data_IF_471494420371
#
_entry.id   IF_471494420371
#
_cell.length_a   1.000
_cell.length_b   1.000
_cell.length_c   1.000
_cell.angle_alpha   90.00
_cell.angle_beta   90.00
_cell.angle_gamma   90.00
#
_symmetry.space_group_name_H-M   'P 1'
#
loop_
_entity.id
_entity.type
_entity.pdbx_description
1 polymer ?
#
# COMPACT_ATOMS: atom_id res chain seq x y z
N UNK A 1 -22.84 -30.84 -19.76
CA UNK A 1 -23.49 -30.44 -18.44
C UNK A 1 -22.20 -28.91 -18.53
N UNK A 2 -22.97 -28.20 -18.23
CA UNK A 2 -22.38 -26.73 -18.39
C UNK A 2 -21.77 -26.99 -17.10
N UNK A 3 -21.05 -26.25 -17.38
CA UNK A 3 -19.52 -26.01 -15.67
C UNK A 3 -20.54 -24.65 -15.03
N UNK A 4 -19.87 -24.82 -13.80
CA UNK A 4 -20.80 -24.08 -12.96
C UNK A 4 -20.23 -22.71 -12.71
N UNK A 5 -20.55 -21.56 -13.13
CA UNK A 5 -19.71 -20.08 -12.77
C UNK A 5 -19.10 -20.34 -11.41
N UNK A 6 -17.52 -19.71 -11.63
CA UNK A 6 -16.90 -19.34 -10.45
C UNK A 6 -17.13 -17.83 -9.70
N UNK A 7 -17.67 -17.92 -8.44
CA UNK A 7 -18.01 -16.13 -8.13
C UNK A 7 -16.72 -15.61 -7.06
N UNK A 8 -16.14 -15.38 -7.13
CA UNK A 8 -15.23 -14.72 -5.87
C UNK A 8 -15.32 -13.18 -5.93
N UNK A 9 -15.24 -12.56 -4.34
CA UNK A 9 -15.78 -11.33 -4.15
C UNK A 9 -14.47 -10.78 -3.59
N UNK A 10 -13.57 -10.24 -3.72
CA UNK A 10 -12.54 -9.10 -3.59
C UNK A 10 -13.11 -8.28 -2.38
N UNK A 11 -12.80 -8.07 -1.06
CA UNK A 11 -12.77 -6.38 -0.34
C UNK A 11 -11.64 -5.81 -0.02
N UNK A 12 -11.80 -4.89 0.01
CA UNK A 12 -11.02 -4.35 0.78
C UNK A 12 -11.53 -3.09 1.59
N UNK A 13 -10.84 -3.15 3.10
CA UNK A 13 -11.29 -2.25 4.16
C UNK A 13 -10.15 -1.30 4.50
N UNK A 14 -10.78 0.06 4.76
CA UNK A 14 -9.60 0.77 5.60
C UNK A 14 -10.00 2.09 4.94
N UNK A 15 -9.62 3.43 4.71
CA UNK A 15 -10.04 4.57 3.90
C UNK A 15 -10.29 4.61 2.78
N UNK A 16 -9.98 3.53 2.33
CA UNK A 16 -10.46 2.98 0.33
C UNK A 16 -10.86 1.73 0.33
N UNK A 17 -12.16 1.29 1.09
CA UNK A 17 -12.44 0.67 1.26
C UNK A 17 -13.73 0.17 -0.14
N UNK A 18 -13.66 -0.85 -0.86
CA UNK A 18 -14.41 -1.33 -2.13
C UNK A 18 -14.79 -2.89 -2.00
N UNK A 19 -14.98 -3.39 -3.35
CA UNK A 19 -15.57 -4.32 -3.64
C UNK A 19 -14.82 -4.73 -5.23
N UNK A 20 -14.33 -5.92 -5.34
CA UNK A 20 -14.22 -6.29 -6.46
C UNK A 20 -15.15 -8.00 -7.11
N UNK A 21 -15.47 -8.00 -7.62
CA UNK A 21 -16.68 -9.28 -7.87
C UNK A 21 -16.29 -9.57 -9.46
N UNK A 22 -15.73 -11.16 -9.49
CA UNK A 22 -15.18 -11.78 -10.37
C UNK A 22 -16.07 -12.87 -10.49
N UNK A 23 -16.37 -13.04 -12.13
CA UNK A 23 -16.99 -14.62 -12.52
C UNK A 23 -15.75 -15.14 -13.61
N UNK A 24 -15.88 -16.65 -13.30
CA UNK A 24 -14.42 -17.14 -14.01
C UNK A 24 -13.17 -16.18 -14.52
N UNK A 25 -13.13 -15.50 -13.48
CA UNK A 25 -11.88 -15.13 -13.50
C UNK A 25 -12.07 -13.48 -14.46
N UNK A 26 -12.94 -13.12 -14.67
CA UNK A 26 -13.23 -11.69 -15.46
C UNK A 26 -13.74 -10.51 -14.52
N UNK A 27 -13.44 -9.62 -14.63
CA UNK A 27 -13.71 -8.55 -13.61
C UNK A 27 -15.26 -8.15 -13.92
N UNK A 28 -16.48 -8.79 -13.11
CA UNK A 28 -17.36 -7.92 -13.91
C UNK A 28 -17.87 -6.21 -13.06
N UNK A 29 -17.09 -6.41 -11.64
CA UNK A 29 -17.64 -5.14 -11.69
C UNK A 29 -16.51 -4.79 -10.38
N UNK A 30 -15.88 -3.65 -9.88
CA UNK A 30 -15.05 -3.52 -9.41
C UNK A 30 -15.75 -1.62 -8.85
N UNK A 31 -15.65 -1.66 -7.08
CA UNK A 31 -16.14 0.20 -7.18
C UNK A 31 -15.67 0.40 -5.65
N UNK A 32 -15.03 1.49 -5.42
CA UNK A 32 -15.29 1.93 -3.88
C UNK A 32 -16.65 2.64 -3.46
N UNK A 33 -16.70 2.08 -2.28
CA UNK A 33 -17.44 2.43 -1.15
C UNK A 33 -18.37 4.04 -1.14
N UNK A 34 -17.12 4.93 -1.17
CA UNK A 34 -17.32 6.29 -1.47
C UNK A 34 -17.98 7.03 -2.70
N UNK A 35 -17.88 6.18 -3.69
CA UNK A 35 -19.09 5.77 -4.93
C UNK A 35 -20.25 6.03 -4.48
N UNK A 36 -20.60 4.93 -3.46
CA UNK A 36 -21.86 4.78 -3.59
C UNK A 36 -22.53 5.62 -2.13
N UNK A 37 -22.02 5.91 -0.83
CA UNK A 37 -21.94 6.54 0.04
C UNK A 37 -21.72 8.04 -0.22
N UNK A 38 -21.21 8.68 -0.80
CA UNK A 38 -20.65 10.06 -1.30
C UNK A 38 -19.97 10.53 0.18
N UNK A 39 -19.76 9.69 0.96
CA UNK A 39 -18.78 9.98 2.11
C UNK A 39 -17.26 9.59 1.40
N UNK A 40 -16.44 10.72 1.40
CA UNK A 40 -15.27 10.27 1.05
C UNK A 40 -14.10 10.28 2.04
N UNK A 41 -13.55 8.89 1.66
CA UNK A 41 -12.83 7.44 2.43
C UNK A 41 -13.47 6.86 3.11
N UNK A 42 -14.53 6.68 2.87
CA UNK A 42 -15.45 5.53 3.56
C UNK A 42 -14.50 4.32 3.65
N UNK A 43 -14.73 3.57 5.48
CA UNK A 43 -14.05 2.40 5.33
C UNK A 43 -14.63 1.29 5.54
N UNK A 44 -15.68 1.04 5.53
CA UNK A 44 -16.25 0.19 5.56
C UNK A 44 -17.28 -0.06 4.21
N UNK A 45 -17.03 -1.46 3.15
CA UNK A 45 -17.11 -1.72 1.89
C UNK A 45 -18.57 -2.25 2.31
N UNK A 46 -19.94 -1.75 3.11
CA UNK A 46 -21.25 -2.63 3.10
C UNK A 46 -21.89 -2.01 2.03
N UNK A 47 -21.94 -0.93 1.82
CA UNK A 47 -23.04 -0.52 0.62
C UNK A 47 -21.98 -1.60 -1.24
N UNK A 48 -20.95 -1.50 -1.47
CA UNK A 48 -20.70 -1.98 -2.55
C UNK A 48 -20.28 -3.69 -2.12
N UNK A 49 -20.99 -4.43 -1.10
CA UNK A 49 -20.85 -5.35 -0.67
C UNK A 49 -22.46 -5.95 -1.18
N UNK A 50 -23.44 -4.69 -0.49
CA UNK A 50 -24.64 -5.31 -1.19
C UNK A 50 -24.69 -5.18 -2.65
N UNK A 51 -24.15 -4.61 -3.26
CA UNK A 51 -24.36 -4.25 -4.79
C UNK A 51 -23.52 -5.50 -5.54
N UNK A 52 -23.33 -6.46 -5.24
CA UNK A 52 -23.40 -7.87 -5.39
C UNK A 52 -24.45 -8.59 -5.73
N UNK A 53 -25.35 -8.52 -4.91
CA UNK A 53 -26.91 -9.16 -4.69
C UNK A 53 -26.99 -8.68 -6.53
N UNK A 54 -27.09 -7.61 -6.98
CA UNK A 54 -27.23 -7.20 -8.42
C UNK A 54 -26.95 -8.04 -9.03
N UNK A 55 -25.80 -9.11 -9.30
CA UNK A 55 -25.12 -9.88 -10.03
C UNK A 55 -24.86 -11.66 -9.86
N UNK A 56 -25.26 -12.06 -8.20
CA UNK A 56 -25.08 -13.28 -8.03
C UNK A 56 -26.14 -12.90 -6.19
N UNK A 57 -26.44 -14.39 -6.23
CA UNK A 57 -27.19 -14.91 -5.09
C UNK A 57 -25.90 -15.39 -4.27
N UNK A 58 -24.96 -15.73 -4.63
CA UNK A 58 -23.43 -16.53 -3.65
C UNK A 58 -22.57 -16.41 -4.14
N UNK A 59 -21.35 -16.40 -3.40
CA UNK A 59 -20.14 -16.84 -3.37
C UNK A 59 -19.35 -17.71 -3.26
N UNK A 60 -18.42 -18.04 -3.92
CA UNK A 60 -17.06 -19.36 -3.93
C UNK A 60 -16.51 -18.81 -2.66
N UNK A 61 -16.27 -17.90 -3.08
CA UNK A 61 -14.95 -17.23 -1.90
C UNK A 61 -15.28 -15.71 -1.61
N UNK A 62 -15.08 -15.26 -0.66
CA UNK A 62 -15.27 -14.20 -0.40
C UNK A 62 -13.36 -13.10 0.32
N UNK A 63 -12.68 -12.66 -0.49
CA UNK A 63 -11.13 -12.61 0.30
C UNK A 63 -11.17 -10.87 0.68
N UNK A 64 -10.80 -10.73 1.70
CA UNK A 64 -10.58 -9.81 2.44
C UNK A 64 -9.04 -9.32 2.72
N UNK A 65 -8.82 -8.58 1.64
CA UNK A 65 -8.01 -7.05 1.92
C UNK A 65 -7.67 -6.24 2.89
N UNK A 66 -6.36 -6.18 3.59
CA UNK A 66 -6.28 -5.10 4.53
C UNK A 66 -4.43 -5.14 5.52
N UNK A 67 -4.14 -4.81 5.90
CA UNK A 67 -3.10 -4.59 6.78
C UNK A 67 -2.69 -5.64 7.62
N UNK A 68 -3.98 -5.73 8.45
CA UNK A 68 -4.11 -6.52 9.56
C UNK A 68 -5.12 -7.51 9.33
N UNK A 69 -5.08 -8.45 9.79
CA UNK A 69 -5.38 -9.42 10.65
C UNK A 69 -7.20 -9.70 10.32
N UNK A 70 -8.07 -10.10 9.93
CA UNK A 70 -9.49 -9.56 10.27
C UNK A 70 -10.24 -10.31 11.25
N UNK A 71 -9.71 -11.13 12.10
CA UNK A 71 -10.19 -11.40 13.07
C UNK A 71 -9.40 -10.52 14.07
N UNK A 72 -8.38 -9.73 14.59
CA UNK A 72 -8.14 -8.71 15.07
C UNK A 72 -8.50 -7.70 14.93
N UNK A 73 -8.52 -7.23 14.14
CA UNK A 73 -9.45 -5.95 13.20
C UNK A 73 -10.80 -5.34 13.22
N UNK A 74 -11.34 -6.50 12.45
CA UNK A 74 -13.00 -6.19 12.30
C UNK A 74 -13.83 -6.63 13.42
N UNK A 75 -14.53 -5.45 13.89
CA UNK A 75 -15.84 -5.40 14.68
C UNK A 75 -16.87 -6.87 14.78
N UNK A 76 -17.17 -7.10 15.42
CA UNK A 76 -18.53 -7.93 15.40
C UNK A 76 -19.59 -7.42 15.13
N UNK A 77 -19.97 -8.10 14.59
CA UNK A 77 -21.80 -7.84 13.63
C UNK A 77 -22.82 -8.26 14.61
N UNK A 78 -22.31 -9.26 15.45
CA UNK A 78 -23.53 -9.82 16.65
C UNK A 78 -23.11 -10.76 17.81
N UNK A 79 -23.87 -11.18 18.04
CA UNK A 79 -23.13 -12.43 18.99
C UNK A 79 -23.09 -13.97 18.57
N UNK A 80 -22.96 -14.13 17.23
CA UNK A 80 -23.14 -15.26 16.38
C UNK A 80 -21.24 -15.22 16.43
N UNK A 81 -20.56 -14.55 16.99
CA UNK A 81 -19.11 -14.76 16.71
C UNK A 81 -18.22 -14.43 16.07
N UNK A 82 -19.18 -14.50 14.54
CA UNK A 82 -18.57 -13.31 13.04
C UNK A 82 -18.10 -11.85 13.05
N UNK A 83 -16.82 -12.06 12.16
CA UNK A 83 -16.34 -10.76 12.00
C UNK A 83 -17.68 -9.84 11.01
N UNK A 84 -17.73 -8.26 11.00
CA UNK A 84 -18.53 -7.68 10.48
C UNK A 84 -18.26 -8.33 8.69
N UNK A 85 -18.14 -8.73 8.11
CA UNK A 85 -18.12 -9.01 6.64
C UNK A 85 -18.34 -10.65 6.43
N UNK A 86 -17.91 -11.13 7.41
CA UNK A 86 -18.47 -12.83 7.39
C UNK A 86 -19.64 -12.71 7.94
N UNK A 87 -20.04 -12.06 8.60
CA UNK A 87 -21.67 -11.92 9.03
C UNK A 87 -22.63 -11.43 8.11
N UNK A 88 -22.41 -10.27 7.21
CA UNK A 88 -22.83 -9.74 6.62
C UNK A 88 -22.64 -10.70 5.07
N UNK A 89 -22.27 -10.95 5.14
CA UNK A 89 -21.85 -11.79 3.51
C UNK A 89 -23.05 -12.98 4.12
N UNK A 90 -23.02 -13.81 5.32
CA UNK A 90 -24.03 -14.92 5.65
C UNK A 90 -25.62 -14.81 5.94
N UNK A 91 -25.59 -13.05 6.33
CA UNK A 91 -27.05 -12.54 6.80
C UNK A 91 -27.26 -12.66 5.35
N UNK A 92 -26.72 -11.85 3.86
CA UNK A 92 -27.23 -11.54 2.65
C UNK A 92 -27.49 -13.53 1.91
N UNK A 93 -26.76 -14.07 2.63
CA UNK A 93 -26.69 -15.79 1.65
C UNK A 93 -26.08 -15.70 0.84
N UNK A 94 -25.08 -14.64 0.42
CA UNK A 94 -23.97 -14.81 -0.32
C UNK A 94 -22.94 -15.46 0.12
N UNK A 95 -22.71 -16.46 1.17
CA UNK A 95 -21.96 -17.60 1.54
C UNK A 95 -22.75 -19.00 2.99
N UNK A 96 -22.33 -19.46 2.74
CA UNK A 96 -23.30 -20.48 3.77
C UNK A 96 -23.50 -20.27 5.12
N UNK A 97 -24.44 -20.24 5.53
CA UNK A 97 -24.77 -20.36 6.88
C UNK A 97 -24.67 -21.49 7.71
N UNK A 98 -24.39 -22.74 7.06
CA UNK A 98 -23.91 -23.36 8.28
C UNK A 98 -22.35 -23.20 9.50
N UNK A 99 -23.02 -23.61 10.78
CA UNK A 99 -22.06 -23.59 12.23
C UNK A 99 -20.20 -23.67 11.57
N UNK A 100 -19.65 -22.99 11.98
CA UNK A 100 -18.53 -23.47 11.72
C UNK A 100 -17.40 -22.84 13.07
N UNK A 101 -16.32 -23.01 12.92
CA UNK A 101 -15.31 -23.23 14.50
C UNK A 101 -15.13 -21.71 14.85
N UNK A 102 -15.87 -21.33 15.65
CA UNK A 102 -15.75 -19.47 16.06
C UNK A 102 -14.17 -19.70 16.16
N UNK A 103 -12.90 -19.88 16.43
CA UNK A 103 -11.85 -19.93 16.37
C UNK A 103 -10.91 -19.59 14.87
N UNK A 104 -11.54 -19.93 13.97
CA UNK A 104 -11.32 -19.98 12.71
C UNK A 104 -11.92 -18.83 11.76
N UNK A 105 -11.39 -19.08 10.56
CA UNK A 105 -12.05 -18.03 9.35
C UNK A 105 -13.01 -19.23 9.12
N UNK A 106 -14.19 -18.10 8.58
CA UNK A 106 -15.25 -19.07 7.61
C UNK A 106 -14.72 -19.30 6.84
N UNK A 107 -15.62 -20.53 6.37
CA UNK A 107 -14.40 -22.01 4.83
C UNK A 107 -14.53 -21.32 3.67
N UNK A 108 -15.38 -20.34 3.31
CA UNK A 108 -15.31 -19.64 2.04
C UNK A 108 -14.84 -17.97 2.43
N UNK A 109 -14.04 -17.78 3.13
CA UNK A 109 -13.78 -16.34 3.51
C UNK A 109 -11.90 -16.73 3.57
N UNK A 110 -11.20 -16.08 2.73
CA UNK A 110 -9.82 -16.28 2.74
C UNK A 110 -9.32 -14.62 3.59
N UNK A 111 -8.92 -14.46 4.73
CA UNK A 111 -8.08 -13.59 4.79
C UNK A 111 -6.80 -13.39 4.40
N UNK A 112 -6.25 -12.10 3.41
CA UNK A 112 -4.94 -12.15 2.65
C UNK A 112 -4.26 -10.96 2.98
N UNK A 113 -4.70 -10.16 4.39
CA UNK A 113 -4.14 -9.07 5.18
C UNK A 113 -2.75 -9.10 5.10
N UNK A 114 -1.96 -10.66 5.41
CA UNK A 114 -0.35 -10.81 6.08
C UNK A 114 0.22 -10.65 4.49
N UNK A 115 -0.59 -10.64 3.13
CA UNK A 115 -0.05 -10.18 1.61
C UNK A 115 -0.29 -8.63 1.28
N UNK A 116 -0.35 -7.86 1.99
CA UNK A 116 -1.11 -6.51 1.26
C UNK A 116 -0.18 -6.08 0.18
N UNK A 117 0.87 -5.54 0.09
CA UNK A 117 1.94 -5.38 -1.24
C UNK A 117 2.08 -6.56 -2.47
N UNK A 118 1.86 -7.91 -1.84
CA UNK A 118 1.76 -8.65 -2.94
C UNK A 118 0.18 -8.33 -3.88
N UNK A 119 -1.03 -8.18 -3.24
CA UNK A 119 -2.58 -7.48 -3.58
C UNK A 119 -2.25 -6.53 -4.16
N UNK A 120 -1.64 -5.38 -3.91
CA UNK A 120 -1.36 -4.24 -4.67
C UNK A 120 -0.07 -4.78 -6.36
N UNK A 121 0.76 -5.69 -6.12
CA UNK A 121 1.65 -5.92 -7.26
C UNK A 121 0.58 -7.24 -8.16
N UNK A 122 -0.05 -7.90 -7.72
CA UNK A 122 -1.24 -8.86 -8.78
C UNK A 122 -2.12 -7.53 -8.77
N UNK A 123 -2.68 -6.95 -8.78
CA UNK A 123 -3.62 -6.30 -9.20
C UNK A 123 -2.68 -5.16 -10.50
N UNK A 124 -1.82 -4.54 -10.11
CA UNK A 124 -0.91 -4.19 -11.49
C UNK A 124 -0.41 -4.93 -12.12
N UNK A 125 0.04 -6.09 -11.67
CA UNK A 125 0.75 -7.43 -12.75
C UNK A 125 -0.20 -7.99 -13.54
N UNK A 126 -1.79 -8.30 -13.30
CA UNK A 126 -2.58 -9.04 -13.80
C UNK A 126 -3.37 -8.22 -14.97
N UNK A 127 -3.04 -6.89 -14.81
CA UNK A 127 -4.29 -5.62 -15.56
C UNK A 127 -3.38 -5.44 -16.42
N UNK A 128 -1.98 -4.95 -16.35
CA UNK A 128 -0.54 -4.69 -17.18
C UNK A 128 -0.96 -5.43 -18.42
N UNK A 129 -1.33 -7.02 -18.63
CA UNK A 129 -1.12 -7.60 -19.75
C UNK A 129 0.42 -8.30 -20.22
N UNK A 130 0.79 -7.90 -19.08
CA UNK A 130 1.99 -8.68 -18.76
C UNK A 130 2.26 -10.13 -18.63
N UNK A 131 3.31 -11.00 -18.93
CA UNK A 131 3.20 -11.89 -18.88
C UNK A 131 4.56 -12.26 -17.78
N UNK A 132 5.46 -11.42 -17.87
CA UNK A 132 6.55 -11.51 -16.87
C UNK A 132 6.68 -10.13 -16.81
N UNK A 133 6.59 -9.56 -15.52
CA UNK A 133 7.62 -8.20 -15.42
C UNK A 133 7.99 -7.72 -13.63
N UNK A 134 8.96 -6.66 -12.98
CA UNK A 134 9.21 -6.69 -11.53
C UNK A 134 7.66 -5.32 -11.16
N UNK A 135 7.42 -6.09 -10.19
CA UNK A 135 6.56 -5.12 -9.68
C UNK A 135 7.64 -4.48 -8.70
N UNK A 136 7.23 -2.92 -8.36
CA UNK A 136 7.26 -1.99 -7.73
C UNK A 136 6.60 -0.96 -6.81
N UNK A 137 6.43 -1.50 -5.38
CA UNK A 137 5.18 -1.18 -4.61
C UNK A 137 5.71 0.08 -3.82
N UNK A 138 4.97 0.98 -3.58
CA UNK A 138 5.31 2.16 -2.74
C UNK A 138 3.93 2.42 -2.24
N UNK A 139 3.80 2.37 -0.99
CA UNK A 139 2.81 2.49 -0.26
C UNK A 139 2.87 2.98 1.21
N UNK A 140 2.09 3.45 1.79
CA UNK A 140 2.02 4.22 3.25
C UNK A 140 2.80 3.45 4.47
N UNK A 141 1.49 2.22 4.46
CA UNK A 141 1.70 1.39 5.23
C UNK A 141 1.30 -0.22 4.59
N UNK A 142 1.88 -1.25 4.54
CA UNK A 142 1.68 -2.63 3.65
C UNK A 142 1.46 -3.25 5.09
N UNK A 143 1.69 -4.82 5.07
CA UNK A 143 1.07 -5.60 6.23
C UNK A 143 2.12 -5.16 7.58
N UNK A 144 1.34 -5.44 8.64
CA UNK A 144 1.74 -5.33 10.06
C UNK A 144 2.46 -6.60 10.42
N UNK A 145 3.66 -6.82 10.74
CA UNK A 145 4.44 -7.91 11.05
C UNK A 145 5.02 -7.39 12.36
N UNK A 146 4.90 -9.06 12.80
CA UNK A 146 4.99 -8.80 14.76
C UNK A 146 7.27 -9.10 14.47
N UNK A 147 7.66 -8.69 14.59
CA UNK A 147 9.22 -9.62 14.84
C UNK A 147 9.45 -9.76 16.31
N UNK A 148 10.01 -11.11 16.06
CA UNK A 148 10.72 -11.31 17.13
C UNK A 148 12.12 -10.67 17.75
N UNK A 149 12.49 -10.15 18.58
CA UNK A 149 13.42 -9.40 19.03
C UNK A 149 14.93 -10.53 19.51
N UNK A 150 15.74 -10.08 19.27
CA UNK A 150 16.99 -10.79 20.12
C UNK A 150 16.46 -10.69 21.66
N UNK A 151 15.88 -9.59 22.18
CA UNK A 151 15.40 -8.96 24.05
C UNK A 151 14.07 -9.86 24.39
N UNK A 152 13.41 -10.30 23.45
CA UNK A 152 12.13 -11.31 23.46
C UNK A 152 11.00 -10.78 23.58
N UNK A 153 11.28 -9.55 23.31
CA UNK A 153 10.07 -8.40 23.22
C UNK A 153 9.66 -8.59 21.97
N UNK A 154 8.36 -8.39 21.23
CA UNK A 154 8.17 -8.55 19.69
C UNK A 154 8.29 -6.96 19.48
N UNK A 155 8.42 -6.71 17.62
CA UNK A 155 8.68 -5.17 17.73
C UNK A 155 7.80 -5.41 16.21
N UNK A 156 6.62 -4.39 16.33
CA UNK A 156 5.53 -4.70 14.95
C UNK A 156 6.32 -3.63 14.02
N UNK A 157 6.53 -4.47 12.80
CA UNK A 157 7.23 -3.34 11.81
C UNK A 157 5.82 -3.18 10.82
N UNK A 158 5.97 -2.48 9.32
CA UNK A 158 5.11 -2.22 8.43
C UNK A 158 5.62 -2.34 7.03
N UNK A 159 5.47 -2.90 5.71
CA UNK A 159 5.77 -2.58 4.70
C UNK A 159 5.51 -1.39 4.22
N UNK A 160 6.39 -0.73 3.75
CA UNK A 160 6.84 0.72 2.77
C UNK A 160 6.84 0.34 1.20
N UNK A 161 8.08 0.00 0.76
CA UNK A 161 8.13 -0.19 -0.21
C UNK A 161 8.91 -1.70 -0.61
N UNK A 162 7.91 -2.34 -1.54
CA UNK A 162 8.70 -3.60 -2.08
C UNK A 162 8.65 -3.86 -3.31
N UNK A 163 9.58 -4.82 -3.73
CA UNK A 163 9.92 -5.40 -5.33
C UNK A 163 9.59 -6.72 -5.23
N UNK A 164 8.73 -7.08 -6.32
CA UNK A 164 8.63 -7.93 -6.34
C UNK A 164 8.50 -8.72 -7.84
N UNK A 165 9.65 -10.08 -7.85
CA UNK A 165 9.85 -10.21 -9.70
C UNK A 165 8.48 -11.38 -9.94
N UNK A 166 7.42 -11.10 -10.86
CA UNK A 166 6.39 -11.64 -11.52
C UNK A 166 6.46 -12.53 -12.57
N UNK A 167 5.61 -13.69 -12.60
CA UNK A 167 5.71 -14.11 -13.36
C UNK A 167 4.28 -14.87 -13.44
N UNK A 168 3.55 -14.88 -14.60
CA UNK A 168 2.22 -15.71 -14.64
C UNK A 168 2.05 -17.17 -14.44
N UNK A 169 1.45 -18.08 -13.78
CA UNK A 169 0.07 -17.30 -13.47
C UNK A 169 0.12 -16.77 -12.13
N UNK A 170 0.73 -17.09 -11.25
CA UNK A 170 0.94 -16.87 -9.62
C UNK A 170 2.10 -16.71 -9.08
N UNK A 171 2.95 -16.38 -9.90
CA UNK A 171 4.81 -16.63 -9.18
C UNK A 171 4.78 -15.04 -8.86
N UNK A 172 4.67 -14.74 -7.48
CA UNK A 172 5.32 -13.39 -7.14
C UNK A 172 6.44 -13.58 -5.51
N UNK A 173 7.50 -13.34 -6.60
CA UNK A 173 9.24 -14.00 -5.79
C UNK A 173 9.16 -12.39 -5.12
N UNK A 174 9.25 -12.27 -3.87
CA UNK A 174 9.99 -10.96 -3.16
C UNK A 174 11.28 -10.74 -3.10
N UNK A 175 11.85 -10.08 -3.88
CA UNK A 175 13.36 -9.00 -4.20
C UNK A 175 13.81 -8.50 -3.29
N UNK A 176 12.67 -7.37 -2.20
CA UNK A 176 13.42 -6.29 -1.26
C UNK A 176 11.87 -6.18 -0.76
N UNK A 177 12.11 -5.75 0.48
CA UNK A 177 11.28 -4.84 1.34
C UNK A 177 11.76 -3.65 2.13
N UNK A 178 10.93 -2.71 2.47
CA UNK A 178 11.66 -1.97 3.13
C UNK A 178 10.57 -2.02 4.19
N UNK A 179 10.81 -2.17 5.38
CA UNK A 179 10.00 -2.50 6.61
C UNK A 179 9.92 -1.30 7.97
N UNK A 180 9.54 -0.40 7.81
CA UNK A 180 9.32 0.60 8.97
C UNK A 180 8.73 0.30 10.39
N UNK A 181 8.90 1.11 11.33
CA UNK A 181 8.90 0.25 12.56
C UNK A 181 8.57 1.91 13.79
N UNK A 182 7.33 1.70 14.35
CA UNK A 182 6.95 2.50 15.27
C UNK A 182 7.96 2.73 16.83
N UNK A 183 8.69 1.91 16.95
CA UNK A 183 10.19 1.42 18.04
C UNK A 183 11.52 2.21 17.60
N UNK A 184 12.51 2.19 18.53
CA UNK A 184 13.70 2.74 18.09
C UNK A 184 14.13 1.22 17.58
N UNK A 185 14.89 1.51 16.71
CA UNK A 185 15.51 1.07 15.59
C UNK A 185 16.77 1.30 14.98
N UNK A 186 17.83 0.11 14.87
CA UNK A 186 19.35 0.97 14.23
C UNK A 186 18.55 0.70 12.69
N UNK A 187 19.04 1.42 11.37
CA UNK A 187 18.67 1.33 10.63
C UNK A 187 20.06 -0.24 10.12
N UNK A 188 19.08 -0.94 9.29
CA UNK A 188 19.92 -1.78 9.35
C UNK A 188 19.80 -2.51 7.35
N UNK A 189 20.69 -3.11 6.45
CA UNK A 189 20.24 -3.32 5.33
C UNK A 189 20.79 -4.87 5.63
N UNK A 190 19.65 -5.90 5.47
CA UNK A 190 20.56 -7.28 5.74
C UNK A 190 19.82 -8.12 4.11
N UNK A 191 20.79 -8.72 3.73
CA UNK A 191 21.08 -9.41 2.20
C UNK A 191 20.60 -10.29 2.78
N UNK A 192 19.62 -10.94 1.69
CA UNK A 192 19.24 -12.65 1.72
C UNK A 192 18.91 -13.15 3.00
N UNK A 193 17.98 -12.71 3.63
CA UNK A 193 17.70 -12.72 5.34
C UNK A 193 17.07 -13.82 5.40
N UNK A 194 18.17 -14.62 5.86
CA UNK A 194 18.05 -15.92 7.07
C UNK A 194 17.20 -15.76 7.86
N UNK A 195 16.36 -17.12 8.63
CA UNK A 195 15.61 -17.04 9.82
C UNK A 195 15.78 -17.15 10.90
N UNK A 196 17.51 -16.69 11.18
CA UNK A 196 18.40 -16.63 12.46
C UNK A 196 17.92 -15.14 12.83
N UNK A 197 17.12 -14.20 12.59
CA UNK A 197 16.56 -13.14 13.26
C UNK A 197 15.45 -13.29 13.50
N UNK A 198 14.42 -13.86 13.17
CA UNK A 198 12.93 -13.87 13.16
C UNK A 198 12.95 -15.47 13.13
N UNK A 199 11.10 -15.67 14.37
CA UNK A 199 10.95 -16.63 13.95
C UNK A 199 10.09 -17.04 13.12
N UNK A 200 9.69 -16.38 12.00
CA UNK A 200 8.91 -16.21 10.97
C UNK A 200 9.76 -16.32 9.69
N UNK A 201 9.38 -16.75 8.68
CA UNK A 201 9.42 -18.02 8.07
C UNK A 201 10.46 -18.37 7.23
N UNK A 202 10.92 -19.67 7.40
CA UNK A 202 12.05 -20.04 6.91
C UNK A 202 12.19 -19.18 5.15
N UNK A 203 11.22 -18.79 4.66
CA UNK A 203 10.93 -18.20 3.19
C UNK A 203 11.40 -16.92 2.76
N UNK A 204 12.02 -16.16 3.99
CA UNK A 204 12.40 -14.71 4.14
C UNK A 204 14.22 -14.33 3.15
N UNK A 205 14.27 -15.37 1.76
CA UNK A 205 15.50 -15.27 1.33
C UNK A 205 15.44 -13.54 0.45
N UNK A 206 15.35 -12.71 1.09
CA UNK A 206 15.06 -11.59 0.14
C UNK A 206 15.59 -10.58 0.76
N UNK A 207 16.07 -9.46 0.25
CA UNK A 207 17.39 -7.92 1.27
C UNK A 207 15.60 -7.45 1.49
N UNK A 208 15.86 -6.64 3.06
CA UNK A 208 15.26 -6.64 3.60
C UNK A 208 16.07 -5.35 4.24
N UNK A 209 15.03 -3.41 4.38
CA UNK A 209 15.82 -2.62 4.76
C UNK A 209 14.76 -2.33 6.13
N UNK A 210 15.61 -2.63 7.48
CA UNK A 210 14.69 -2.27 8.67
C UNK A 210 15.20 -0.06 8.77
N UNK A 211 14.34 -0.24 9.37
CA UNK A 211 14.04 1.63 9.43
C UNK A 211 13.62 1.78 10.44
N UNK A 212 13.60 2.85 11.74
CA UNK A 212 12.93 4.02 12.06
C UNK A 212 12.57 5.41 11.17
N UNK A 213 12.97 5.74 10.03
CA UNK A 213 12.87 6.74 9.46
C UNK A 213 11.80 6.65 8.25
N UNK A 214 11.26 7.56 7.62
CA UNK A 214 10.41 7.90 6.98
C UNK A 214 10.56 6.93 5.60
N UNK A 215 9.43 6.57 5.19
CA UNK A 215 9.82 5.64 3.50
C UNK A 215 9.53 7.17 2.67
N UNK A 216 9.17 6.72 1.46
CA UNK A 216 9.00 8.21 0.24
C UNK A 216 7.38 8.48 0.82
N UNK A 217 6.20 7.54 1.11
CA UNK A 217 4.70 7.61 1.38
C UNK A 217 5.13 8.68 2.55
N UNK A 218 5.30 7.83 3.95
CA UNK A 218 5.73 9.11 5.08
C UNK A 218 6.23 10.24 4.96
N UNK A 219 6.85 10.20 4.41
CA UNK A 219 7.70 11.41 3.82
C UNK A 219 7.19 12.91 3.29
N UNK A 220 6.10 12.06 2.08
CA UNK A 220 5.27 13.04 1.39
C UNK A 220 4.13 13.62 2.18
N UNK A 221 3.51 12.71 2.99
CA UNK A 221 2.48 12.77 4.07
C UNK A 221 2.94 13.59 5.42
N UNK A 222 4.01 13.44 5.73
CA UNK A 222 4.30 15.01 6.81
C UNK A 222 4.77 15.93 6.00
N UNK A 223 5.06 16.19 4.68
CA UNK A 223 4.46 17.60 4.11
C UNK A 223 3.70 18.05 3.90
N UNK A 224 2.60 17.24 3.40
CA UNK A 224 1.10 17.63 3.30
C UNK A 224 0.73 17.95 4.82
N UNK A 225 0.86 17.49 6.19
CA UNK A 225 0.44 18.21 6.63
C UNK A 225 1.10 19.57 7.39
N UNK A 226 2.48 19.67 7.01
CA UNK A 226 3.30 21.21 7.17
C UNK A 226 2.29 21.81 6.23
N UNK A 227 2.05 21.03 4.79
CA UNK A 227 0.88 22.21 4.27
C UNK A 227 -0.08 22.54 4.54
N UNK A 228 -0.71 21.94 5.62
CA UNK A 228 -1.82 22.52 5.78
C UNK A 228 -3.16 21.98 5.76
N UNK A 229 -2.83 20.24 4.80
CA UNK A 229 -4.04 19.16 4.62
C UNK A 229 -4.16 18.19 5.56
N UNK A 230 -5.05 17.39 5.39
CA UNK A 230 -4.86 15.86 6.11
C UNK A 230 -3.46 15.21 5.36
N UNK A 231 -3.22 14.66 6.26
CA UNK A 231 -2.18 13.67 6.09
C UNK A 231 -2.05 12.53 4.15
N UNK A 232 -4.00 12.10 4.67
CA UNK A 232 -3.99 11.81 3.27
C UNK A 232 -4.61 12.03 1.86
N UNK A 233 -4.91 13.70 2.28
CA UNK A 233 -4.81 14.54 1.09
C UNK A 233 -3.47 14.63 0.50
N UNK A 234 -3.13 13.84 0.06
CA UNK A 234 -1.51 14.38 -1.18
C UNK A 234 -1.88 14.81 -2.15
N UNK A 235 -2.99 14.51 -2.56
CA UNK A 235 -3.49 15.11 -4.03
C UNK A 235 -3.26 16.73 -3.88
N UNK A 236 -3.56 17.38 -2.53
CA UNK A 236 -3.36 18.92 -2.33
C UNK A 236 -1.98 18.98 -2.26
N UNK A 237 -1.16 18.95 -1.98
CA UNK A 237 0.36 18.98 -2.08
C UNK A 237 0.85 18.68 -3.68
N UNK A 238 0.42 17.65 -3.92
CA UNK A 238 0.94 17.16 -5.45
C UNK A 238 0.01 18.81 -6.68
N UNK A 239 -0.89 18.91 -6.02
CA UNK A 239 -1.44 20.60 -6.37
C UNK A 239 -0.26 21.52 -6.06
N UNK A 240 -0.48 21.75 -5.26
CA UNK A 240 0.52 22.84 -4.33
C UNK A 240 1.91 22.95 -5.01
N UNK A 241 2.58 21.95 -5.50
CA UNK A 241 4.29 21.92 -5.87
C UNK A 241 4.59 22.84 -7.13
N UNK A 242 3.44 23.00 -7.96
CA UNK A 242 4.09 23.92 -9.05
C UNK A 242 4.33 25.35 -8.80
N UNK A 243 3.63 25.94 -7.72
CA UNK A 243 3.56 27.30 -6.87
C UNK A 243 5.23 27.14 -6.54
N UNK A 244 5.84 26.17 -6.24
CA UNK A 244 6.82 26.03 -5.25
C UNK A 244 8.20 26.75 -5.94
N UNK A 245 9.22 26.69 -5.93
CA UNK A 245 10.74 26.95 -6.56
C UNK A 245 11.73 25.98 -5.58
N UNK A 246 12.74 25.38 -6.19
CA UNK A 246 13.70 25.17 -6.25
C UNK A 246 14.45 25.70 -5.04
N UNK A 247 14.39 25.14 -3.88
CA UNK A 247 15.14 25.61 -2.71
C UNK A 247 15.94 24.45 -2.13
N UNK A 248 16.78 24.62 -1.06
CA UNK A 248 18.49 24.27 -0.79
C UNK A 248 17.62 23.35 0.48
N UNK A 249 16.25 22.61 -0.03
CA UNK A 249 15.79 21.50 1.25
C UNK A 249 16.37 19.69 0.25
N UNK A 250 16.50 19.08 1.75
CA UNK A 250 17.00 17.85 1.19
C UNK A 250 16.14 17.23 2.20
N UNK A 251 14.83 16.01 1.87
CA UNK A 251 14.24 15.35 2.55
C UNK A 251 14.94 13.92 2.73
N UNK A 252 15.89 13.31 1.66
CA UNK A 252 16.17 12.43 1.60
C UNK A 252 17.80 11.99 1.87
N UNK A 253 18.53 11.09 2.40
CA UNK A 253 19.90 10.80 2.95
C UNK A 253 20.47 10.54 1.34
N UNK A 254 21.36 11.64 0.87
CA UNK A 254 22.04 11.02 -0.24
C UNK A 254 23.27 10.30 -0.14
N UNK A 255 23.56 9.18 1.40
CA UNK A 255 24.94 8.48 1.26
C UNK A 255 24.16 6.72 1.16
N UNK A 256 22.71 6.73 1.28
CA UNK A 256 21.93 5.38 1.28
C UNK A 256 21.81 4.91 -0.26
N UNK A 257 21.60 3.79 -0.57
CA UNK A 257 21.24 3.31 -1.69
C UNK A 257 19.32 2.85 -1.78
N UNK A 258 18.84 3.16 -0.72
CA UNK A 258 17.83 2.58 -0.81
C UNK A 258 16.72 4.21 0.06
N UNK A 259 15.70 4.58 -0.13
CA UNK A 259 14.58 5.57 0.43
C UNK A 259 14.38 6.01 1.69
N UNK A 260 15.69 6.25 2.38
CA UNK A 260 15.65 6.62 3.74
C UNK A 260 15.66 8.46 3.48
N UNK A 261 14.61 8.77 4.46
CA UNK A 261 14.74 10.00 4.84
C UNK A 261 15.73 11.01 5.96
N UNK A 262 15.68 11.79 5.51
CA UNK A 262 16.37 12.87 6.53
C UNK A 262 15.91 13.23 7.96
N UNK A 263 16.46 12.74 8.68
CA UNK A 263 15.79 12.70 10.70
C UNK A 263 16.12 14.21 10.62
N UNK A 264 16.89 14.95 10.09
CA UNK A 264 17.26 16.45 10.55
C UNK A 264 15.91 17.24 10.26
N UNK A 265 15.34 16.67 8.99
CA UNK A 265 14.43 17.55 8.42
C UNK A 265 12.44 16.56 8.12
N UNK A 266 13.03 15.41 8.32
CA UNK A 266 11.83 14.64 8.59
C UNK A 266 11.12 13.76 10.15
N UNK A 267 10.80 13.94 11.03
CA UNK A 267 11.15 13.27 12.66
C UNK A 267 9.94 11.96 12.17
N UNK A 268 10.27 10.54 11.89
CA UNK A 268 8.92 9.55 12.31
C UNK A 268 9.00 9.86 13.81
N UNK A 269 7.41 9.20 13.40
CA UNK A 269 6.43 9.44 14.63
C UNK A 269 5.52 7.97 15.02
N UNK A 270 5.01 8.34 16.10
CA UNK A 270 4.50 6.87 16.45
C UNK A 270 2.63 7.49 16.67
N UNK A 271 1.93 6.11 16.00
CA UNK A 271 2.04 5.03 15.92
C UNK A 271 2.69 4.96 14.21
N UNK A 272 2.40 5.59 13.13
CA UNK A 272 2.93 5.32 11.70
C UNK A 272 2.75 6.25 11.02
N UNK A 273 2.91 7.56 11.49
CA UNK A 273 3.09 8.75 10.74
C UNK A 273 4.45 9.09 11.01
N UNK A 274 5.05 10.77 10.17
CA UNK A 274 6.00 11.32 10.25
C UNK A 274 5.63 12.92 10.64
N UNK A 275 6.60 13.65 10.74
CA UNK A 275 6.41 15.06 10.84
C UNK A 275 7.59 15.83 10.40
N UNK A 276 7.42 16.99 9.97
CA UNK A 276 8.46 17.82 9.26
C UNK A 276 9.42 18.49 10.67
N UNK A 277 10.35 18.19 10.89
CA UNK A 277 11.33 18.51 11.68
C UNK A 277 11.19 20.42 12.12
N UNK A 278 9.90 20.79 13.00
CA UNK A 278 9.86 22.33 13.42
C UNK A 278 10.52 23.24 13.72
N UNK A 279 11.74 22.52 14.39
CA UNK A 279 12.44 22.92 15.09
C UNK A 279 14.16 23.51 14.19
N UNK A 280 13.86 22.45 13.21
CA UNK A 280 14.46 23.20 11.87
C UNK A 280 13.98 23.83 11.18
N UNK A 281 13.03 24.39 11.00
CA UNK A 281 11.94 25.30 10.57
C UNK A 281 11.87 26.41 11.76
N UNK A 282 12.23 27.00 12.68
CA UNK A 282 11.87 27.35 13.69
C UNK A 282 11.68 28.94 13.23
N UNK A 283 11.84 29.35 12.62
CA UNK A 283 11.65 30.72 11.70
C UNK A 283 10.40 30.30 10.68
N UNK A 284 9.76 29.65 10.24
CA UNK A 284 8.94 29.49 9.99
C UNK A 284 7.50 29.27 10.72
N UNK A 285 7.45 28.78 12.10
CA UNK A 285 6.75 28.01 12.82
C UNK A 285 6.16 29.30 13.92
N UNK A 286 6.80 30.47 14.06
CA UNK A 286 6.58 31.50 14.90
C UNK A 286 5.30 33.01 14.31
N UNK A 287 5.15 32.30 12.48
CA UNK A 287 4.43 33.65 11.71
C UNK A 287 3.32 32.87 11.45
N UNK A 288 2.29 34.03 11.80
CA UNK A 288 0.97 34.10 11.76
C UNK A 288 0.28 33.12 10.25
N UNK A 289 -0.97 32.51 10.11
CA UNK A 289 -1.38 31.66 9.01
C UNK A 289 -1.37 32.94 7.69
N UNK A 290 -1.59 34.02 7.82
CA UNK A 290 -1.36 34.53 6.69
C UNK A 290 -0.21 35.06 6.60
N UNK A 291 0.93 34.57 7.06
CA UNK A 291 2.32 34.95 6.30
C UNK A 291 2.51 34.62 5.34
N UNK A 292 3.14 35.53 4.20
CA UNK A 292 3.56 34.91 2.89
C UNK A 292 4.89 34.17 3.02
N UNK A 293 5.31 34.55 4.25
CA UNK A 293 6.78 33.83 4.42
C UNK A 293 6.18 32.32 4.38
N UNK A 294 5.40 32.11 5.50
CA UNK A 294 4.76 30.66 5.59
C UNK A 294 4.29 30.14 4.48
N UNK A 295 3.37 30.81 3.76
CA UNK A 295 3.12 30.47 2.75
C UNK A 295 4.19 30.34 1.52
N UNK A 296 4.98 30.72 1.41
CA UNK A 296 5.99 30.62 0.40
C UNK A 296 6.92 28.94 0.79
N UNK A 297 7.21 28.52 2.23
CA UNK A 297 8.06 27.72 3.02
C UNK A 297 6.80 26.57 2.77
N UNK A 298 5.53 26.89 2.37
CA UNK A 298 4.69 25.29 2.23
C UNK A 298 4.87 24.90 0.68
N UNK A 299 4.54 25.90 0.04
CA UNK A 299 4.83 25.83 -1.53
C UNK A 299 6.67 25.33 -2.34
N UNK A 300 7.60 25.99 -1.44
CA UNK A 300 8.51 24.98 -1.07
C UNK A 300 8.81 24.01 -1.09
N UNK A 301 8.56 23.03 0.18
CA UNK A 301 8.42 21.54 0.63
C UNK A 301 7.45 21.39 -0.61
N UNK A 302 6.06 21.30 -0.30
CA UNK A 302 5.56 20.48 -1.82
C UNK A 302 6.80 20.57 -2.73
N UNK A 303 7.08 21.47 -3.19
CA UNK A 303 8.02 21.17 -4.28
C UNK A 303 9.18 20.49 -4.19
N UNK A 304 9.78 20.60 -3.35
CA UNK A 304 10.61 19.54 -2.88
C UNK A 304 10.64 18.42 -2.43
N UNK A 305 9.33 17.96 -1.82
CA UNK A 305 9.01 16.41 -1.74
C UNK A 305 8.72 16.43 -3.08
N UNK A 306 7.84 17.05 -3.67
CA UNK A 306 7.27 16.23 -5.16
C UNK A 306 8.51 15.87 -5.89
N UNK A 307 9.76 16.78 -6.14
CA UNK A 307 10.59 16.32 -6.85
C UNK A 307 11.61 15.29 -6.17
N UNK A 308 11.48 15.15 -4.53
CA UNK A 308 12.66 14.37 -4.32
C UNK A 308 12.02 12.54 -4.18
N UNK A 309 10.97 12.69 -3.56
CA UNK A 309 9.81 11.64 -3.90
C UNK A 309 10.14 10.76 -5.11
N UNK A 310 10.10 11.53 -6.46
CA UNK A 310 9.38 11.14 -7.96
C UNK A 310 11.25 10.64 -7.92
N UNK A 311 12.21 10.95 -7.82
CA UNK A 311 13.76 10.75 -8.11
C UNK A 311 14.33 9.28 -7.16
N UNK A 312 13.28 9.33 -6.00
CA UNK A 312 13.49 8.02 -5.17
C UNK A 312 12.94 6.95 -5.79
N UNK A 313 11.62 6.86 -6.33
CA UNK A 313 10.77 6.01 -6.76
C UNK A 313 11.84 6.02 -8.35
N UNK A 314 12.32 6.33 -9.17
CA UNK A 314 13.32 6.42 -10.37
C UNK A 314 14.09 5.63 -10.00
N UNK A 315 14.64 5.47 -8.96
CA UNK A 315 15.86 4.62 -7.83
C UNK A 315 15.62 3.39 -8.01
N UNK A 316 14.46 3.31 -7.59
CA UNK A 316 13.96 2.24 -6.86
C UNK A 316 13.32 1.29 -8.59
N UNK A 317 12.91 1.59 -9.24
CA UNK A 317 12.61 1.58 -11.16
C UNK A 317 14.13 0.75 -11.34
N UNK A 318 15.21 1.38 -11.28
CA UNK A 318 16.18 1.30 -11.84
C UNK A 318 16.62 -0.32 -11.56
N UNK A 319 16.91 0.07 -9.62
CA UNK A 319 16.74 -1.56 -9.06
C UNK A 319 16.25 -2.74 -9.00
N UNK A 320 15.16 -2.72 -9.24
CA UNK A 320 13.96 -3.12 -9.23
C UNK A 320 14.31 -4.52 -10.93
N UNK A 321 14.69 -3.12 -11.90
CA UNK A 321 15.39 -3.85 -13.13
C UNK A 321 16.15 -4.53 -12.98
N UNK A 322 17.80 -4.35 -12.49
CA UNK A 322 19.09 -4.62 -12.13
C UNK A 322 18.70 -5.77 -11.26
N UNK A 323 17.73 -5.96 -10.27
CA UNK A 323 18.03 -7.20 -9.48
C UNK A 323 16.56 -8.50 -10.69
N UNK A 324 15.95 -8.02 -10.80
CA UNK A 324 15.27 -8.83 -11.71
C UNK A 324 15.50 -9.36 -12.89
N UNK A 325 16.13 -8.68 -13.70
CA UNK A 325 16.91 -8.49 -15.01
C UNK A 325 15.82 -8.26 -16.06
N UNK A 326 14.51 -7.95 -15.64
CA UNK A 326 13.53 -7.63 -16.47
C UNK A 326 13.39 -5.94 -16.52
N UNK A 327 12.88 -5.76 -17.79
CA UNK A 327 12.33 -4.46 -18.49
C UNK A 327 11.32 -3.72 -18.33
N UNK A 328 10.04 -5.10 -17.84
CA UNK A 328 9.07 -4.61 -18.06
C UNK A 328 8.50 -4.17 -16.12
N UNK A 329 7.81 -2.86 -15.95
CA UNK A 329 8.13 -2.62 -14.87
C UNK A 329 6.43 -2.43 -14.53
N UNK A 330 6.08 -3.09 -13.36
CA UNK A 330 4.64 -2.33 -13.06
C UNK A 330 4.36 -1.72 -11.69
N UNK A 331 3.71 -0.84 -11.12
CA UNK A 331 3.85 -0.25 -10.48
C UNK A 331 2.41 0.35 -9.85
N UNK A 332 2.27 0.05 -8.65
CA UNK A 332 1.33 0.00 -7.83
C UNK A 332 1.31 0.85 -6.18
N UNK A 333 0.28 0.75 -4.80
CA UNK A 333 0.45 1.55 -4.01
C UNK A 333 0.31 2.63 -4.03
N UNK A 334 -0.39 3.38 -2.78
CA UNK A 334 -0.72 4.94 -2.79
C UNK A 334 0.07 5.38 -3.68
N UNK A 335 1.38 5.89 -3.59
CA UNK A 335 2.13 6.68 -4.17
C UNK A 335 2.07 6.64 -5.92
N UNK A 336 1.40 5.16 -6.36
CA UNK A 336 1.14 5.48 -7.79
C UNK A 336 -0.28 6.31 -8.46
N UNK A 337 -0.90 6.67 -7.19
CA UNK A 337 -1.82 7.91 -7.87
C UNK A 337 -1.37 9.09 -8.26
N UNK A 338 0.10 9.39 -7.57
CA UNK A 338 0.94 10.67 -8.40
C UNK A 338 1.42 11.17 -9.96
N UNK A 339 0.27 11.54 -10.61
CA UNK A 339 0.34 11.71 -12.37
C UNK A 339 1.61 12.32 -12.21
N UNK A 340 2.05 13.22 -11.25
CA UNK A 340 3.22 14.03 -11.67
C UNK A 340 4.59 13.33 -11.62
N UNK A 341 4.58 12.49 -10.78
CA UNK A 341 5.74 11.12 -10.67
C UNK A 341 5.65 10.31 -11.74
N UNK A 342 4.35 9.87 -12.27
CA UNK A 342 4.29 8.76 -13.26
C UNK A 342 4.74 9.39 -14.54
N UNK A 343 4.38 10.77 -14.96
CA UNK A 343 4.97 11.52 -15.99
C UNK A 343 6.38 11.54 -16.08
N UNK A 344 7.06 12.08 -15.04
CA UNK A 344 8.19 11.72 -15.17
C UNK A 344 9.38 11.00 -14.74
N UNK A 345 8.18 9.60 -14.75
CA UNK A 345 9.33 8.00 -15.30
C UNK A 345 9.56 7.79 -16.35
N UNK A 346 8.53 8.25 -17.14
CA UNK A 346 8.62 7.63 -18.71
C UNK A 346 9.84 9.19 -19.13
N UNK A 347 9.99 10.34 -19.04
CA UNK A 347 10.98 11.43 -19.27
C UNK A 347 12.08 10.52 -18.67
N UNK A 348 12.67 10.38 -17.85
CA UNK A 348 13.46 10.03 -16.87
C UNK A 348 13.98 8.66 -17.39
N UNK A 349 13.46 8.03 -17.46
CA UNK A 349 13.70 6.63 -18.01
C UNK A 349 13.68 6.02 -19.28
N UNK A 350 13.11 7.14 -20.54
CA UNK A 350 13.26 7.14 -21.82
C UNK A 350 14.42 6.03 -22.69
N UNK A 351 15.21 6.35 -22.39
CA UNK A 351 16.55 5.80 -22.94
C UNK A 351 17.05 4.33 -22.45
N UNK A 352 16.10 4.14 -21.56
CA UNK A 352 16.76 3.12 -20.53
C UNK A 352 16.19 1.24 -20.82
N UNK A 353 15.19 1.09 -22.08
CA UNK A 353 14.71 0.35 -22.75
C UNK A 353 13.30 -0.31 -21.51
N UNK A 354 13.10 0.49 -20.63
CA UNK A 354 12.18 0.00 -19.59
C UNK A 354 10.48 0.49 -20.46
N UNK A 355 9.84 -0.41 -20.04
CA UNK A 355 8.05 -0.84 -20.36
C UNK A 355 7.58 -0.56 -18.58
N UNK A 356 6.93 0.80 -18.66
CA UNK A 356 5.88 0.68 -17.48
C UNK A 356 4.86 0.71 -17.54
N UNK A 357 4.05 -0.17 -16.62
CA UNK A 357 2.41 -0.04 -16.52
C UNK A 357 1.97 0.52 -15.21
N UNK A 358 1.36 1.79 -15.38
CA UNK A 358 1.23 2.22 -13.35
C UNK A 358 -0.62 1.52 -13.63
N UNK A 359 -0.75 1.13 -12.10
CA UNK A 359 -2.04 0.65 -11.90
C UNK A 359 -3.11 1.99 -11.97
N UNK A 360 -3.94 2.06 -12.51
CA UNK A 360 -4.96 3.53 -12.51
C UNK A 360 -5.50 3.61 -10.80
N UNK A 361 -5.70 1.99 -10.38
CA UNK A 361 -6.27 1.94 -9.15
C UNK A 361 -5.51 1.58 -8.15
N UNK A 362 -4.25 2.51 -8.16
CA UNK A 362 -3.21 1.90 -7.07
C UNK A 362 -3.55 2.34 -5.86
N UNK A 363 -4.30 2.70 -5.17
CA UNK A 363 -4.79 3.14 -3.71
C UNK A 363 -5.08 1.61 -3.40
N UNK A 364 -5.39 1.22 -1.93
CA UNK A 364 -6.00 0.33 -1.30
C UNK A 364 -7.48 -0.10 -1.80
N UNK A 365 -8.53 0.37 -2.22
CA UNK A 365 -9.47 -0.22 -3.31
C UNK A 365 -9.03 -1.11 -4.63
N UNK A 366 -8.00 -0.92 -5.00
CA UNK A 366 -7.02 -1.81 -5.92
C UNK A 366 -6.50 -3.26 -5.38
N UNK A 367 -6.45 -3.28 -4.12
CA UNK A 367 -5.96 -4.67 -3.11
C UNK A 367 -7.16 -5.63 -3.40
N UNK A 368 -8.28 -5.11 -3.67
CA UNK A 368 -9.35 -5.90 -3.80
C UNK A 368 -9.67 -6.35 -4.82
N UNK A 369 -9.28 -6.15 -6.20
CA UNK A 369 -8.78 -6.86 -7.69
C UNK A 369 -7.84 -7.90 -7.11
N UNK A 370 -6.91 -7.31 -6.81
CA UNK A 370 -5.84 -8.29 -6.70
C UNK A 370 -5.72 -9.45 -5.83
N UNK A 371 -6.74 -9.45 -4.78
CA UNK A 371 -7.36 -10.42 -3.99
C UNK A 371 -7.93 -11.52 -4.92
N UNK A 372 -8.88 -11.02 -5.40
CA UNK A 372 -9.93 -12.01 -6.11
C UNK A 372 -9.08 -12.51 -7.48
N UNK A 373 -8.16 -11.92 -7.99
CA UNK A 373 -7.43 -12.29 -9.37
C UNK A 373 -6.39 -13.28 -9.40
N UNK A 374 -5.81 -13.40 -7.71
CA UNK A 374 -4.58 -13.87 -7.22
C UNK A 374 -5.38 -15.23 -6.61
N UNK A 375 -6.51 -15.30 -5.66
CA UNK A 375 -7.57 -16.44 -5.19
C UNK A 375 -7.89 -17.15 -6.56
N UNK A 376 -8.23 -16.81 -7.52
CA UNK A 376 -8.70 -17.26 -8.77
C UNK A 376 -7.54 -18.19 -9.45
N UNK A 377 -6.64 -17.73 -9.18
CA UNK A 377 -5.16 -18.29 -10.24
C UNK A 377 -4.59 -19.69 -8.92
#
# INVERSE_FOLDING_TARGET
MEKKPVWIAGIARGHNAGVCLLKDGEIVFAIEEERLTRQKYDGGPYASMMKILEYTDKLDFLVVAHTQNLQRTAGRVDFSGDDVYTGLARKMGLISRKPYNPNENHPQVIDMSHIHHKLHAATAFYRSGFNDAVAVIVDGAGTFIDLQTNTGEPQTVWETETIYDCAYPDNFKTLYKHLGTNGPMVTQYLKDMSSELYDEPKEWTHDVLLTENAGIVKTYEAVTEYCGFSFIEAGKTMGLFPYGRRANIKLFRNDTMWPISDRQMIIPTYPNGAHVNYNFFQELVDHDEEDVTKLENRRNLAYAVQTETQNQVVKLIKRAVKMSGKNKVVISGGYGLNCVANYEYLDQLKDENIEIYVEPVSNDAGTAMGAAMLMHR
#
